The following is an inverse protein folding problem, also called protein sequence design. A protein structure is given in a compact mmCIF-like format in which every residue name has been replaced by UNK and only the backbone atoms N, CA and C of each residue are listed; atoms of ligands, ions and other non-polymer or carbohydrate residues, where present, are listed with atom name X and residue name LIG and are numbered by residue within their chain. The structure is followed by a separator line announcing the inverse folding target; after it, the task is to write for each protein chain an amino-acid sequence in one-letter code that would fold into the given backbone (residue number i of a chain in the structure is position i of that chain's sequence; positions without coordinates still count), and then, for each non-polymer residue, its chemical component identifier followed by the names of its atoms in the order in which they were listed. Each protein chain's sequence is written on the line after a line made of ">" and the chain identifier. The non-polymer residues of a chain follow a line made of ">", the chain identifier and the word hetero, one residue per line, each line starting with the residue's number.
data_IF_928344600143
#
_entry.id   IF_928344600143
#
_cell.length_a   1.000
_cell.length_b   1.000
_cell.length_c   1.000
_cell.angle_alpha   90.00
_cell.angle_beta   90.00
_cell.angle_gamma   90.00
#
_symmetry.space_group_name_H-M   'P 1'
#
loop_
_entity.id
_entity.type
_entity.pdbx_description
1 polymer ?
#
# COMPACT_ATOMS: atom_id res chain seq x y z
N UNK A 1 5.98 74.59 -23.09
CA UNK A 1 5.20 73.89 -24.51
C UNK A 1 5.26 72.58 -24.97
N UNK A 2 4.44 71.84 -25.06
CA UNK A 2 4.98 70.72 -25.40
C UNK A 2 5.46 69.39 -24.96
N UNK A 3 4.37 68.65 -24.46
CA UNK A 3 3.43 67.11 -25.22
C UNK A 3 4.73 65.95 -25.19
N UNK A 4 4.44 64.89 -24.78
CA UNK A 4 3.77 64.03 -24.72
C UNK A 4 3.12 63.34 -25.56
N UNK A 5 3.31 61.62 -25.07
CA UNK A 5 3.23 60.54 -26.07
C UNK A 5 4.35 59.98 -26.66
N UNK A 6 4.87 58.59 -26.47
CA UNK A 6 3.88 57.40 -26.02
C UNK A 6 4.35 56.14 -27.35
N UNK A 7 4.83 55.24 -26.99
CA UNK A 7 5.50 54.11 -27.94
C UNK A 7 5.81 52.85 -26.44
N UNK A 8 4.49 51.79 -26.60
CA UNK A 8 5.20 50.52 -25.64
C UNK A 8 5.92 49.70 -26.91
N UNK A 9 6.49 48.77 -26.81
CA UNK A 9 7.33 47.68 -27.20
C UNK A 9 7.29 46.92 -26.80
N UNK A 10 6.52 46.05 -26.37
CA UNK A 10 6.28 44.74 -25.45
C UNK A 10 7.12 43.24 -25.76
N UNK A 11 8.14 43.01 -25.29
CA UNK A 11 8.96 41.90 -26.12
C UNK A 11 8.67 40.90 -25.03
N UNK A 12 7.73 39.94 -25.52
CA UNK A 12 7.21 38.35 -24.92
C UNK A 12 8.69 37.45 -24.51
N UNK A 13 8.74 37.57 -23.69
CA UNK A 13 10.27 36.56 -23.33
C UNK A 13 9.31 34.82 -22.65
N UNK A 14 9.70 34.45 -23.19
CA UNK A 14 9.54 32.91 -22.95
C UNK A 14 9.45 32.48 -21.31
N UNK A 15 8.10 31.99 -21.09
CA UNK A 15 7.99 31.28 -19.58
C UNK A 15 7.43 30.25 -19.23
N UNK A 16 7.92 29.18 -20.94
CA UNK A 16 7.25 28.08 -21.29
C UNK A 16 7.54 26.81 -20.79
N UNK A 17 9.35 26.60 -20.05
CA UNK A 17 9.71 25.45 -20.91
C UNK A 17 10.19 24.43 -19.05
N UNK A 18 10.55 25.59 -18.22
CA UNK A 18 10.59 24.83 -16.88
C UNK A 18 9.19 24.22 -16.34
N UNK A 19 8.54 24.34 -16.64
CA UNK A 19 7.29 23.76 -15.34
C UNK A 19 6.63 22.11 -16.73
N UNK A 20 7.12 21.94 -17.71
CA UNK A 20 6.88 21.23 -18.74
C UNK A 20 7.73 20.52 -18.23
N UNK A 21 9.22 20.57 -18.43
CA UNK A 21 10.37 19.29 -17.74
C UNK A 21 10.27 18.86 -16.49
N UNK A 22 9.54 19.60 -15.65
CA UNK A 22 9.13 18.96 -14.35
C UNK A 22 8.32 17.30 -14.58
N UNK A 23 7.16 18.07 -15.41
CA UNK A 23 6.06 16.97 -15.29
C UNK A 23 6.36 15.76 -16.47
N UNK A 24 7.50 15.81 -16.94
CA UNK A 24 7.91 14.74 -17.68
C UNK A 24 9.05 13.86 -16.96
N UNK A 25 9.85 14.34 -16.02
CA UNK A 25 10.57 13.77 -15.01
C UNK A 25 9.82 12.86 -13.97
N UNK A 26 9.12 13.46 -13.80
CA UNK A 26 7.96 12.80 -12.44
C UNK A 26 7.00 12.02 -12.88
N UNK A 27 6.82 11.46 -14.66
CA UNK A 27 6.18 10.97 -15.21
C UNK A 27 6.70 9.52 -15.19
N UNK A 28 8.01 9.74 -16.16
CA UNK A 28 8.92 9.06 -16.09
C UNK A 28 9.48 8.31 -15.16
N UNK A 29 9.46 9.02 -14.10
CA UNK A 29 10.05 8.72 -12.50
C UNK A 29 9.24 7.37 -11.87
N UNK A 30 7.75 7.58 -12.18
CA UNK A 30 6.58 6.61 -11.89
C UNK A 30 6.51 5.50 -13.00
N UNK A 31 6.83 5.68 -13.80
CA UNK A 31 6.75 4.30 -15.12
C UNK A 31 8.49 3.77 -14.44
N UNK A 32 9.56 4.50 -14.37
CA UNK A 32 10.74 3.43 -13.42
C UNK A 32 10.02 2.61 -12.41
N UNK A 33 9.36 3.40 -11.57
CA UNK A 33 9.29 2.56 -10.03
C UNK A 33 8.38 1.99 -10.37
N UNK A 34 7.59 1.84 -11.46
CA UNK A 34 6.12 0.47 -11.65
C UNK A 34 7.11 -0.85 -12.11
N UNK A 35 8.24 -0.54 -12.81
CA UNK A 35 8.96 -1.92 -13.39
C UNK A 35 9.48 -2.14 -12.81
N UNK A 36 10.22 -1.94 -11.37
CA UNK A 36 10.82 -3.06 -10.46
C UNK A 36 10.81 -3.70 -9.70
N UNK A 37 9.75 -3.85 -9.12
CA UNK A 37 8.82 -3.86 -7.81
C UNK A 37 8.95 -5.33 -7.91
N UNK A 38 9.49 -6.34 -6.83
CA UNK A 38 9.08 -7.79 -7.08
C UNK A 38 8.54 -8.53 -5.78
N UNK A 39 7.07 -8.43 -5.79
CA UNK A 39 6.66 -8.64 -4.88
C UNK A 39 6.17 -9.85 -4.42
N UNK A 40 7.11 -10.38 -3.77
CA UNK A 40 6.85 -12.49 -3.82
C UNK A 40 5.66 -12.65 -2.61
N UNK A 41 5.02 -13.41 -2.48
CA UNK A 41 3.78 -14.14 -1.19
C UNK A 41 4.45 -15.41 -1.34
N UNK A 42 4.45 -15.41 -0.36
CA UNK A 42 5.18 -16.78 0.37
C UNK A 42 3.77 -18.10 0.14
N UNK A 43 3.57 -18.80 -0.67
CA UNK A 43 2.44 -19.45 -1.01
C UNK A 43 2.21 -20.86 0.11
N UNK A 44 1.56 -20.81 0.95
CA UNK A 44 0.90 -22.07 1.41
C UNK A 44 0.23 -23.61 0.40
N UNK A 45 1.11 -24.52 1.00
CA UNK A 45 0.76 -25.86 0.75
C UNK A 45 0.11 -26.65 0.89
N UNK A 46 -0.71 -27.07 0.06
CA UNK A 46 -2.13 -28.22 0.32
C UNK A 46 -1.96 -29.87 -0.33
N UNK A 47 -2.43 -30.36 0.15
CA UNK A 47 -2.64 -32.01 0.49
C UNK A 47 -3.79 -32.19 -0.73
N UNK A 48 -3.48 -33.48 -1.53
CA UNK A 48 -4.36 -34.07 -2.84
C UNK A 48 -5.30 -35.41 -1.43
N UNK A 49 -6.53 -35.27 -2.24
CA UNK A 49 -7.38 -36.11 -2.38
C UNK A 49 -7.90 -36.73 -3.19
N UNK A 50 -8.64 -37.26 -3.68
CA UNK A 50 -9.17 -38.22 -5.57
C UNK A 50 -10.40 -38.17 -6.10
N UNK A 51 -10.56 -38.06 -7.25
CA UNK A 51 -11.68 -37.93 -8.33
C UNK A 51 -12.62 -38.85 -8.62
N UNK A 52 -14.04 -38.66 -8.83
CA UNK A 52 -14.73 -39.12 -9.36
C UNK A 52 -15.68 -38.31 -11.15
N UNK A 53 -15.28 -39.17 -12.25
CA UNK A 53 -15.84 -38.87 -13.71
C UNK A 53 -16.93 -37.87 -13.99
N UNK A 54 -16.90 -37.34 -14.88
CA UNK A 54 -17.92 -37.27 -16.03
C UNK A 54 -17.28 -36.26 -17.00
N UNK A 55 -17.44 -36.30 -18.59
CA UNK A 55 -16.66 -35.72 -19.28
C UNK A 55 -18.03 -35.37 -21.02
N UNK A 56 -17.71 -34.81 -21.26
CA UNK A 56 -18.29 -34.45 -22.43
C UNK A 56 -17.71 -33.03 -23.87
N UNK A 57 -17.74 -33.03 -24.60
CA UNK A 57 -16.59 -32.81 -25.82
C UNK A 57 -17.52 -31.29 -26.35
N UNK A 58 -16.69 -30.50 -26.53
CA UNK A 58 -16.82 -29.38 -27.80
C UNK A 58 -16.34 -27.99 -27.75
N UNK A 59 -15.07 -27.72 -26.83
CA UNK A 59 -14.33 -26.82 -27.12
C UNK A 59 -13.04 -26.97 -27.42
N UNK A 60 -11.84 -25.96 -28.34
CA UNK A 60 -10.24 -26.22 -28.62
C UNK A 60 -9.79 -26.05 -27.54
N UNK A 61 -9.05 -27.32 -27.02
CA UNK A 61 -8.02 -27.31 -25.55
C UNK A 61 -7.39 -26.59 -25.53
N UNK A 62 -6.46 -25.89 -24.73
CA UNK A 62 -5.36 -25.62 -24.76
C UNK A 62 -4.56 -27.08 -24.38
N UNK A 63 -3.41 -27.54 -24.76
CA UNK A 63 -2.53 -28.70 -25.03
C UNK A 63 -1.91 -28.99 -23.87
N UNK A 64 -2.10 -27.74 -23.25
CA UNK A 64 -1.22 -28.64 -21.44
C UNK A 64 -2.32 -28.54 -20.30
N UNK A 65 -3.62 -29.17 -20.76
CA UNK A 65 -4.08 -28.67 -19.74
C UNK A 65 -5.52 -29.95 -19.81
N UNK A 66 -4.63 -31.14 -19.81
CA UNK A 66 -4.93 -32.74 -19.82
C UNK A 66 -5.28 -33.48 -18.36
N UNK A 67 -6.44 -32.89 -17.85
CA UNK A 67 -7.26 -34.09 -16.94
C UNK A 67 -8.12 -33.23 -16.45
N UNK A 68 -9.58 -33.52 -16.60
CA UNK A 68 -10.69 -33.85 -16.31
C UNK A 68 -10.96 -34.44 -15.03
N UNK A 69 -11.28 -34.48 -13.57
CA UNK A 69 -12.62 -34.11 -13.04
C UNK A 69 -12.93 -33.75 -11.92
N UNK A 70 -11.68 -32.72 -11.42
CA UNK A 70 -11.26 -31.43 -10.37
C UNK A 70 -10.79 -30.60 -10.52
N UNK A 71 -11.22 -29.35 -10.71
CA UNK A 71 -10.95 -27.69 -11.37
C UNK A 71 -9.59 -28.04 -10.29
N UNK A 72 -8.61 -28.84 -10.96
CA UNK A 72 -7.26 -28.22 -9.88
C UNK A 72 -6.60 -27.47 -10.64
N UNK A 73 -7.15 -26.34 -10.06
CA UNK A 73 -6.36 -24.80 -9.95
C UNK A 73 -4.83 -25.04 -10.60
N UNK A 74 -3.97 -24.64 -11.83
CA UNK A 74 -2.64 -24.76 -11.83
C UNK A 74 -2.07 -23.19 -12.77
N UNK A 75 -1.61 -22.63 -11.72
CA UNK A 75 -0.84 -21.14 -12.63
C UNK A 75 -0.02 -22.36 -13.67
N UNK A 76 -0.11 -21.85 -14.87
CA UNK A 76 0.47 -21.84 -15.86
C UNK A 76 2.41 -22.39 -15.30
N UNK A 77 2.81 -23.45 -15.56
CA UNK A 77 4.17 -23.40 -15.20
C UNK A 77 5.26 -22.77 -15.87
N UNK A 78 5.16 -22.37 -17.23
CA UNK A 78 6.03 -21.91 -17.96
C UNK A 78 5.55 -20.71 -17.95
N UNK A 79 4.89 -19.71 -17.15
CA UNK A 79 4.54 -18.56 -17.29
C UNK A 79 5.96 -18.07 -16.15
N UNK A 80 6.51 -17.31 -16.73
CA UNK A 80 7.79 -16.22 -15.95
C UNK A 80 7.29 -15.29 -15.01
N UNK A 81 5.50 -14.40 -15.64
CA UNK A 81 5.54 -13.42 -15.51
C UNK A 81 5.30 -13.41 -13.86
N UNK A 82 5.88 -12.51 -12.94
CA UNK A 82 4.63 -12.26 -11.50
C UNK A 82 3.79 -11.99 -11.44
N UNK A 83 3.48 -10.86 -12.41
CA UNK A 83 1.96 -10.06 -12.21
C UNK A 83 0.86 -11.27 -12.45
N UNK A 84 1.02 -12.39 -13.60
CA UNK A 84 0.54 -13.61 -13.88
C UNK A 84 0.49 -14.31 -12.76
N UNK A 85 1.21 -14.62 -11.75
CA UNK A 85 1.31 -15.84 -10.34
C UNK A 85 0.64 -15.04 -9.65
N UNK A 86 0.18 -13.61 -8.90
CA UNK A 86 -0.62 -13.01 -8.31
C UNK A 86 -1.67 -12.92 -8.51
N UNK A 87 -2.04 -12.38 -10.08
CA UNK A 87 -3.31 -12.01 -10.59
C UNK A 87 -4.15 -13.34 -10.58
N UNK A 88 -3.43 -14.76 -10.88
CA UNK A 88 -4.06 -16.29 -10.82
C UNK A 88 -4.75 -16.52 -9.29
N UNK A 89 -3.55 -16.71 -9.24
CA UNK A 89 -3.63 -16.47 -7.44
C UNK A 89 -4.94 -15.98 -6.37
N UNK A 90 -5.30 -14.54 -6.41
CA UNK A 90 -5.75 -13.61 -6.29
C UNK A 90 -7.57 -14.10 -6.77
N UNK A 91 -7.58 -14.26 -8.40
CA UNK A 91 -8.83 -15.00 -8.90
C UNK A 91 -9.27 -16.15 -8.42
N UNK A 92 -8.48 -17.02 -8.07
CA UNK A 92 -8.55 -18.38 -7.94
C UNK A 92 -9.23 -18.43 -6.59
N UNK A 93 -8.79 -18.13 -5.13
CA UNK A 93 -8.92 -17.96 -3.90
C UNK A 93 -10.15 -16.92 -3.83
N UNK A 94 -10.26 -15.88 -4.71
CA UNK A 94 -11.94 -15.22 -4.84
C UNK A 94 -13.09 -15.88 -5.15
N UNK A 95 -12.33 -16.37 -6.71
CA UNK A 95 -13.86 -17.83 -6.73
C UNK A 95 -14.34 -18.53 -5.61
N UNK A 96 -13.33 -19.27 -5.23
CA UNK A 96 -13.33 -20.28 -4.17
C UNK A 96 -13.89 -19.75 -3.10
N UNK A 97 -13.88 -18.36 -2.72
CA UNK A 97 -14.70 -17.33 -1.80
C UNK A 97 -16.45 -17.01 -2.39
N UNK A 98 -15.96 -16.99 -3.67
CA UNK A 98 -17.45 -16.43 -3.79
C UNK A 98 -18.61 -17.48 -3.96
N UNK A 99 -18.11 -19.02 -4.33
CA UNK A 99 -18.69 -19.79 -4.16
C UNK A 99 -19.77 -20.07 -2.74
N UNK A 100 -18.83 -19.87 -2.06
CA UNK A 100 -19.87 -20.11 -0.92
C UNK A 100 -20.95 -19.05 -0.68
N UNK A 101 -21.06 -18.14 -0.98
CA UNK A 101 -22.00 -17.26 -0.98
C UNK A 101 -23.17 -17.08 -2.40
N UNK A 102 -22.75 -18.09 -3.51
CA UNK A 102 -23.21 -18.41 -4.97
C UNK A 102 -24.06 -19.59 -4.30
N UNK A 103 -25.64 -19.80 -4.77
CA UNK A 103 -25.89 -20.79 -4.62
C UNK A 103 -25.97 -21.47 -6.60
N UNK A 104 -25.69 -20.57 -7.42
CA UNK A 104 -25.39 -20.78 -9.25
C UNK A 104 -24.27 -21.27 -9.25
N UNK A 105 -23.65 -21.80 -9.97
CA UNK A 105 -22.61 -22.22 -11.32
C UNK A 105 -21.82 -20.31 -11.38
N UNK A 106 -20.67 -19.89 -10.66
CA UNK A 106 -20.04 -18.96 -11.62
C UNK A 106 -20.04 -18.96 -12.74
N UNK A 107 -20.21 -17.63 -13.06
CA UNK A 107 -19.62 -17.56 -14.83
C UNK A 107 -18.65 -17.87 -15.49
N UNK A 108 -19.24 -17.98 -17.02
CA UNK A 108 -17.56 -18.73 -17.47
C UNK A 108 -16.17 -17.85 -17.83
N UNK A 109 -16.31 -16.50 -17.48
CA UNK A 109 -15.18 -15.60 -17.03
C UNK A 109 -14.52 -16.27 -16.05
N UNK A 110 -14.84 -16.47 -15.12
CA UNK A 110 -14.00 -17.07 -14.26
C UNK A 110 -13.01 -18.66 -14.63
N UNK A 111 -13.26 -19.30 -15.33
CA UNK A 111 -12.36 -20.11 -15.82
C UNK A 111 -10.89 -19.81 -17.04
N UNK A 112 -11.70 -18.57 -17.53
CA UNK A 112 -10.74 -18.06 -18.49
C UNK A 112 -10.12 -16.93 -17.48
N UNK A 113 -9.85 -16.41 -16.90
CA UNK A 113 -9.16 -15.90 -15.60
C UNK A 113 -8.30 -17.01 -15.25
N UNK A 114 -8.29 -18.17 -15.03
CA UNK A 114 -7.75 -19.41 -14.27
C UNK A 114 -6.40 -19.58 -15.55
N UNK A 115 -7.29 -19.31 -16.92
CA UNK A 115 -5.62 -19.56 -17.79
C UNK A 115 -4.98 -18.42 -18.11
N UNK A 116 -4.02 -17.79 -16.98
CA UNK A 116 -3.23 -16.46 -17.54
C UNK A 116 -2.37 -16.68 -18.07
N UNK A 117 -1.84 -18.35 -19.15
CA UNK A 117 -1.05 -18.49 -20.19
C UNK A 117 -0.98 -17.61 -21.12
N UNK A 118 -0.18 -16.24 -21.42
CA UNK A 118 -0.84 -15.46 -22.44
C UNK A 118 -1.56 -14.59 -22.50
N UNK A 119 -2.74 -14.32 -21.86
CA UNK A 119 -3.74 -13.71 -21.55
C UNK A 119 -3.11 -11.87 -21.92
N UNK A 120 -3.85 -11.01 -23.29
CA UNK A 120 -3.60 -9.32 -22.89
C UNK A 120 -3.70 -9.20 -21.27
N UNK A 121 -3.61 -7.61 -21.16
CA UNK A 121 -4.23 -6.92 -19.88
C UNK A 121 -5.88 -7.05 -20.37
N UNK A 122 -5.91 -6.23 -21.75
CA UNK A 122 -7.20 -5.94 -22.20
C UNK A 122 -8.84 -7.32 -21.89
N UNK A 123 -7.65 -8.85 -21.81
CA UNK A 123 -8.37 -9.97 -22.01
C UNK A 123 -9.47 -10.04 -20.41
N UNK A 124 -7.72 -10.17 -19.67
CA UNK A 124 -8.12 -9.80 -18.36
C UNK A 124 -9.01 -9.05 -17.94
N UNK A 125 -9.12 -7.88 -18.20
CA UNK A 125 -10.54 -6.64 -17.96
C UNK A 125 -11.02 -6.97 -18.19
N UNK A 126 -11.97 -7.30 -19.80
CA UNK A 126 -13.03 -7.73 -19.75
C UNK A 126 -12.99 -9.06 -18.96
N UNK A 127 -12.77 -10.10 -19.12
CA UNK A 127 -13.29 -11.37 -18.05
C UNK A 127 -13.55 -11.24 -16.57
N UNK A 128 -12.71 -9.96 -16.13
CA UNK A 128 -13.02 -9.79 -14.56
C UNK A 128 -14.33 -8.81 -14.59
N UNK A 129 -14.42 -7.77 -15.73
CA UNK A 129 -15.49 -7.19 -15.63
C UNK A 129 -16.80 -7.96 -15.61
N UNK A 130 -16.89 -9.38 -16.55
CA UNK A 130 -17.91 -9.84 -16.70
C UNK A 130 -18.36 -10.77 -15.25
N UNK A 131 -17.16 -11.24 -14.46
CA UNK A 131 -17.15 -11.45 -12.64
C UNK A 131 -17.51 -10.44 -12.16
N UNK A 132 -17.78 -9.63 -12.33
CA UNK A 132 -17.64 -8.28 -10.85
C UNK A 132 -19.32 -8.67 -10.80
N UNK A 133 -20.42 -8.98 -11.61
CA UNK A 133 -21.63 -9.54 -10.74
C UNK A 133 -21.59 -10.68 -9.63
N UNK A 134 -20.72 -11.58 -9.82
CA UNK A 134 -20.90 -12.57 -9.08
C UNK A 134 -20.40 -12.25 -7.73
N UNK A 135 -19.11 -11.41 -8.01
CA UNK A 135 -18.55 -10.71 -6.64
C UNK A 135 -19.65 -9.55 -6.20
N UNK A 136 -20.51 -8.50 -6.19
CA UNK A 136 -21.27 -7.92 -6.17
C UNK A 136 -22.54 -8.67 -4.99
N UNK A 137 -23.11 -9.60 -5.89
CA UNK A 137 -24.13 -10.87 -5.89
C UNK A 137 -23.38 -11.48 -4.05
N UNK A 138 -22.02 -12.15 -4.19
CA UNK A 138 -21.48 -12.96 -2.94
C UNK A 138 -21.58 -11.63 -2.10
N UNK A 139 -20.97 -10.33 -2.31
CA UNK A 139 -20.60 -9.35 -1.52
C UNK A 139 -22.32 -9.05 -0.74
N UNK A 140 -23.16 -9.03 -1.63
CA UNK A 140 -24.65 -8.50 -1.21
C UNK A 140 -24.98 -9.51 0.28
N UNK A 141 -25.07 -10.85 -0.46
CA UNK A 141 -25.21 -12.37 0.72
C UNK A 141 -24.35 -11.82 1.56
N UNK A 142 -23.35 -11.74 1.90
CA UNK A 142 -22.11 -11.77 3.15
C UNK A 142 -23.17 -10.48 3.93
N UNK A 143 -23.70 -9.93 3.28
CA UNK A 143 -23.80 -8.31 4.56
C UNK A 143 -25.13 -9.16 4.54
N UNK A 144 -25.88 -9.81 4.46
CA UNK A 144 -27.13 -10.03 5.15
C UNK A 144 -26.66 -11.04 6.80
N UNK A 145 -24.97 -11.41 6.70
CA UNK A 145 -25.32 -12.23 7.80
C UNK A 145 -24.47 -11.30 9.07
N UNK A 146 -25.36 -11.14 9.65
CA UNK A 146 -25.40 -10.22 11.08
C UNK A 146 -23.83 -10.61 11.77
N UNK A 147 -23.56 -11.66 12.15
CA UNK A 147 -22.07 -12.42 13.14
C UNK A 147 -20.87 -11.79 11.61
N UNK A 148 -20.02 -11.69 12.29
CA UNK A 148 -18.65 -12.27 11.60
C UNK A 148 -18.52 -13.79 11.71
N UNK A 149 -17.92 -14.16 10.48
CA UNK A 149 -18.10 -15.54 10.12
C UNK A 149 -16.42 -15.83 9.67
N UNK A 150 -15.97 -17.08 9.21
CA UNK A 150 -14.78 -17.13 8.11
C UNK A 150 -14.68 -16.99 7.12
N UNK A 151 -16.33 -17.69 6.44
CA UNK A 151 -16.37 -17.09 5.00
C UNK A 151 -16.26 -15.85 4.50
N UNK A 152 -17.35 -15.05 5.45
CA UNK A 152 -17.46 -13.45 5.07
C UNK A 152 -15.92 -12.65 4.84
N UNK A 153 -15.00 -13.35 6.59
CA UNK A 153 -13.84 -12.82 6.77
C UNK A 153 -12.69 -13.40 5.29
N UNK A 154 -13.07 -14.53 4.77
CA UNK A 154 -12.62 -15.24 3.35
C UNK A 154 -12.55 -14.16 2.13
N UNK A 155 -14.03 -14.20 1.97
CA UNK A 155 -14.77 -13.63 1.09
C UNK A 155 -14.20 -12.01 0.74
N UNK A 156 -13.81 -11.08 2.20
CA UNK A 156 -14.19 -9.73 2.21
C UNK A 156 -12.50 -9.57 2.08
N UNK A 157 -11.43 -10.38 2.65
CA UNK A 157 -10.36 -10.46 2.27
C UNK A 157 -9.19 -10.18 0.99
N UNK A 158 -10.42 -11.34 0.22
CA UNK A 158 -10.00 -11.78 -1.68
C UNK A 158 -10.73 -10.50 -2.44
N UNK A 159 -11.97 -9.92 -1.81
CA UNK A 159 -12.33 -8.94 -2.49
C UNK A 159 -11.68 -7.52 -1.96
N UNK A 160 -10.94 -7.18 -1.18
CA UNK A 160 -10.30 -6.37 -0.57
C UNK A 160 -8.86 -6.46 -1.53
N UNK A 161 -8.18 -7.78 -1.56
CA UNK A 161 -7.05 -7.90 -2.45
C UNK A 161 -7.00 -7.35 -4.28
N UNK A 162 -8.50 -8.12 -4.20
CA UNK A 162 -8.56 -7.48 -5.80
C UNK A 162 -8.89 -6.02 -5.81
N UNK A 163 -9.34 -5.30 -5.14
CA UNK A 163 -9.48 -3.67 -5.46
C UNK A 163 -7.81 -2.77 -4.84
N UNK A 164 -7.11 -3.63 -3.94
CA UNK A 164 -6.11 -3.34 -3.40
C UNK A 164 -4.97 -2.98 -4.52
N UNK A 165 -4.46 -4.29 -4.97
CA UNK A 165 -3.74 -5.22 -5.57
C UNK A 165 -4.19 -5.30 -6.90
N UNK A 166 -5.34 -6.26 -7.12
CA UNK A 166 -5.68 -6.53 -8.27
C UNK A 166 -5.62 -5.37 -9.38
N UNK A 167 -6.44 -4.34 -9.29
CA UNK A 167 -6.71 -2.83 -10.04
C UNK A 167 -5.59 -2.50 -10.32
N UNK A 168 -4.88 -1.95 -9.25
CA UNK A 168 -3.80 -0.70 -9.66
C UNK A 168 -2.52 -1.84 -10.65
N UNK A 169 -2.30 -3.40 -10.70
CA UNK A 169 -1.19 -3.63 -11.13
C UNK A 169 -2.03 -4.34 -12.66
N UNK A 170 -3.40 -4.33 -12.45
CA UNK A 170 -3.77 -5.50 -14.01
C UNK A 170 -4.14 -3.74 -14.88
N UNK A 171 -4.23 -3.13 -14.46
CA UNK A 171 -4.58 -1.43 -15.06
C UNK A 171 -6.27 -1.55 -15.31
N UNK A 172 -6.94 -2.35 -14.59
CA UNK A 172 -8.50 -1.88 -14.01
C UNK A 172 -8.72 -1.15 -13.41
N UNK A 173 -10.03 -0.56 -14.35
CA UNK A 173 -10.59 0.98 -13.60
C UNK A 173 -11.55 0.43 -13.11
N UNK A 174 -11.71 0.73 -11.73
CA UNK A 174 -13.36 -0.49 -11.26
C UNK A 174 -14.76 0.66 -11.42
N UNK A 175 -15.71 0.61 -11.56
CA UNK A 175 -16.85 1.56 -11.87
C UNK A 175 -17.16 2.03 -10.00
N UNK A 176 -17.68 3.23 -10.58
CA UNK A 176 -18.32 4.13 -9.30
C UNK A 176 -19.33 2.52 -8.68
N UNK A 177 -20.05 2.33 -9.09
CA UNK A 177 -20.79 1.08 -8.94
C UNK A 177 -20.50 0.42 -7.99
N UNK A 178 -18.97 -0.10 -8.31
CA UNK A 178 -17.85 -1.24 -7.76
C UNK A 178 -17.12 -0.72 -6.47
N UNK A 179 -17.23 0.21 -6.31
CA UNK A 179 -16.20 1.42 -5.53
C UNK A 179 -17.95 1.15 -4.03
N UNK A 180 -18.91 1.64 -5.03
CA UNK A 180 -19.64 1.55 -3.71
C UNK A 180 -19.94 0.54 -2.96
N UNK A 181 -20.00 -0.86 -3.80
CA UNK A 181 -19.96 -1.97 -3.16
C UNK A 181 -19.27 -2.26 -2.26
N UNK A 182 -17.81 -1.78 -2.34
CA UNK A 182 -16.84 -1.99 -1.31
C UNK A 182 -16.84 -1.26 -0.52
N UNK A 183 -17.19 -0.50 -0.37
CA UNK A 183 -17.30 1.04 0.90
C UNK A 183 -18.56 0.06 1.62
N UNK A 184 -19.40 -0.24 0.80
CA UNK A 184 -20.71 -1.09 1.65
C UNK A 184 -19.82 -1.82 2.54
N UNK A 185 -19.35 -2.76 1.91
CA UNK A 185 -18.66 -4.11 2.93
C UNK A 185 -17.95 -3.29 3.84
N UNK A 186 -17.07 -2.52 3.66
CA UNK A 186 -15.88 -1.85 4.56
C UNK A 186 -16.75 -1.13 5.74
N UNK A 187 -17.83 -0.47 5.66
CA UNK A 187 -18.85 0.04 6.56
C UNK A 187 -19.25 -1.32 7.23
N UNK A 188 -19.76 -2.27 6.52
CA UNK A 188 -20.24 -3.71 7.43
C UNK A 188 -18.99 -3.78 8.41
N UNK A 189 -17.74 -4.54 8.03
CA UNK A 189 -16.55 -4.74 8.65
C UNK A 189 -16.19 -3.98 9.48
N UNK A 190 -16.42 -2.26 9.82
CA UNK A 190 -16.31 -1.46 10.88
C UNK A 190 -17.37 -1.36 11.96
N UNK A 191 -18.42 -1.75 11.09
CA UNK A 191 -19.56 -1.74 12.25
C UNK A 191 -19.75 -3.44 13.02
N UNK A 192 -18.76 -4.24 12.59
CA UNK A 192 -18.78 -5.56 12.99
C UNK A 192 -17.50 -5.04 13.96
N UNK A 193 -16.61 -4.16 13.78
CA UNK A 193 -15.19 -4.39 14.18
C UNK A 193 -14.18 -4.95 14.29
N UNK A 194 -14.67 -5.71 12.83
CA UNK A 194 -13.81 -6.80 12.41
C UNK A 194 -12.30 -5.93 11.89
N UNK A 195 -10.81 -6.52 11.74
CA UNK A 195 -9.80 -6.63 10.75
C UNK A 195 -10.54 -5.79 9.52
N UNK A 196 -10.39 -4.80 9.06
CA UNK A 196 -10.90 -4.37 7.91
C UNK A 196 -9.68 -5.04 6.46
N UNK A 197 -10.66 -5.36 5.58
CA UNK A 197 -10.08 -6.24 4.25
C UNK A 197 -9.00 -5.25 3.65
N UNK A 198 -9.36 -4.14 3.77
CA UNK A 198 -7.79 -3.63 3.25
C UNK A 198 -7.78 -2.49 4.12
N UNK A 199 -5.93 -1.88 3.77
CA UNK A 199 -5.76 -0.60 4.93
C UNK A 199 -5.92 0.86 4.62
N UNK A 200 -5.84 1.83 5.92
CA UNK A 200 -5.81 3.07 5.17
C UNK A 200 -5.32 3.34 4.15
N UNK A 201 -4.21 2.99 3.86
CA UNK A 201 -3.50 3.28 2.03
C UNK A 201 -4.02 3.25 1.39
N UNK A 202 -4.92 1.24 1.23
CA UNK A 202 -5.65 1.18 0.22
C UNK A 202 -6.91 2.10 0.08
N UNK A 203 -7.69 2.24 1.02
CA UNK A 203 -8.82 3.12 0.84
C UNK A 203 -8.50 4.11 0.61
N UNK A 204 -7.57 4.73 0.85
CA UNK A 204 -7.06 6.33 0.25
C UNK A 204 -6.91 6.25 -0.92
N UNK A 205 -6.14 5.52 -1.43
CA UNK A 205 -5.80 4.98 -3.24
C UNK A 205 -7.30 4.54 -3.57
N UNK A 206 -8.41 4.19 -3.27
CA UNK A 206 -9.38 3.34 -4.18
C UNK A 206 -10.79 5.04 -3.87
N UNK A 207 -10.08 6.09 -3.14
CA UNK A 207 -10.63 7.13 -3.43
C UNK A 207 -12.29 7.43 -2.33
N UNK A 208 -12.07 6.32 -1.41
CA UNK A 208 -13.16 6.40 -0.17
C UNK A 208 -13.59 7.63 0.50
N UNK A 209 -14.77 7.26 0.85
CA UNK A 209 -15.20 8.89 1.76
C UNK A 209 -14.03 8.65 3.19
N UNK A 210 -13.49 10.27 3.58
CA UNK A 210 -12.79 10.27 4.57
C UNK A 210 -13.12 10.00 5.84
N UNK A 211 -14.60 9.82 6.15
CA UNK A 211 -15.12 9.07 7.36
C UNK A 211 -14.90 7.78 7.55
N UNK A 212 -14.76 6.84 6.17
CA UNK A 212 -14.71 5.40 6.04
C UNK A 212 -13.47 5.78 6.04
N UNK A 213 -11.98 6.13 5.71
CA UNK A 213 -10.66 5.95 5.83
C UNK A 213 -10.38 5.96 7.66
N UNK A 214 -11.61 7.35 7.97
CA UNK A 214 -10.92 7.11 9.41
C UNK A 214 -11.44 6.07 10.51
N UNK A 215 -12.25 5.54 10.28
CA UNK A 215 -13.08 4.18 11.20
C UNK A 215 -11.93 2.93 10.86
N UNK A 216 -11.48 2.85 9.32
CA UNK A 216 -10.99 2.08 8.89
C UNK A 216 -9.19 2.19 9.94
N UNK A 217 -8.77 3.97 9.53
CA UNK A 217 -7.19 3.70 10.15
C UNK A 217 -7.70 3.82 12.18
N UNK A 218 -9.16 3.60 12.32
CA UNK A 218 -8.84 3.59 13.88
C UNK A 218 -8.81 2.05 14.58
N UNK A 219 -9.51 1.66 13.59
CA UNK A 219 -9.15 -0.16 13.64
C UNK A 219 -7.96 -0.46 13.67
N UNK A 220 -7.56 -0.24 12.29
CA UNK A 220 -6.01 -0.38 12.42
C UNK A 220 -4.45 -0.05 12.86
N UNK A 221 -5.13 0.91 14.02
CA UNK A 221 -4.07 1.77 14.65
C UNK A 221 -4.40 1.41 16.42
N UNK A 222 -5.99 0.59 16.20
CA UNK A 222 -6.22 0.19 17.51
C UNK A 222 -5.21 -1.57 18.06
N UNK A 223 -4.69 -1.73 17.31
CA UNK A 223 -3.10 -2.87 17.35
C UNK A 223 -1.74 -2.24 18.39
N UNK A 224 -1.85 -0.87 17.78
CA UNK A 224 -0.52 -0.73 18.29
C UNK A 224 -0.43 -0.05 19.88
N UNK A 225 -1.81 0.14 19.84
CA UNK A 225 -1.97 0.72 21.53
C UNK A 225 -1.03 2.01 22.04
N UNK A 226 -0.98 2.96 20.88
CA UNK A 226 -0.15 3.79 20.79
C UNK A 226 -0.96 4.93 21.87
N UNK A 227 -0.22 5.25 23.05
CA UNK A 227 -1.15 5.68 24.31
C UNK A 227 -1.08 7.55 24.20
N UNK A 228 -1.77 8.38 23.67
CA UNK A 228 -1.48 9.89 24.18
C UNK A 228 -0.53 10.15 25.08
N UNK A 229 0.74 10.30 24.79
CA UNK A 229 1.88 10.88 25.45
C UNK A 229 2.40 12.10 25.41
N UNK A 230 1.79 13.02 25.84
CA UNK A 230 1.81 14.19 25.92
C UNK A 230 3.30 14.47 27.05
N UNK A 231 4.14 13.81 26.62
CA UNK A 231 5.45 14.05 27.50
C UNK A 231 5.42 15.71 27.75
N UNK A 232 5.67 16.16 29.15
CA UNK A 232 5.96 17.53 29.33
C UNK A 232 7.04 18.10 28.20
N UNK A 233 6.81 19.37 27.52
CA UNK A 233 7.80 19.64 26.51
C UNK A 233 8.58 20.71 27.88
N UNK A 234 9.58 19.59 28.36
CA UNK A 234 10.30 20.20 29.38
C UNK A 234 11.03 21.16 28.90
N UNK A 235 11.19 22.49 29.56
CA UNK A 235 12.53 23.63 28.90
C UNK A 235 13.77 23.04 29.43
N UNK A 236 14.05 22.42 28.17
CA UNK A 236 15.64 22.07 28.36
C UNK A 236 15.93 23.67 26.89
N UNK A 237 17.15 23.93 26.81
CA UNK A 237 17.74 24.57 26.46
C UNK A 237 17.33 24.10 24.54
N UNK A 238 17.63 23.16 24.58
CA UNK A 238 17.96 21.94 23.21
C UNK A 238 16.55 21.46 23.21
N UNK A 239 15.70 21.77 22.19
CA UNK A 239 14.61 20.16 21.67
C UNK A 239 15.22 19.21 20.84
N UNK A 240 14.62 17.85 21.42
CA UNK A 240 15.26 16.46 20.10
C UNK A 240 14.00 16.51 19.74
N UNK A 241 14.66 16.16 18.48
CA UNK A 241 13.43 15.91 17.72
C UNK A 241 13.96 14.17 16.89
N UNK A 242 13.52 13.58 16.57
CA UNK A 242 13.48 12.30 15.77
C UNK A 242 12.89 11.75 15.09
N UNK A 243 12.91 11.79 13.66
CA UNK A 243 12.51 11.56 12.21
C UNK A 243 12.90 9.93 12.29
N UNK A 244 11.46 9.04 12.52
CA UNK A 244 11.67 7.64 12.20
C UNK A 244 10.82 7.48 10.70
N UNK A 245 11.33 6.93 9.91
CA UNK A 245 11.24 6.53 8.98
C UNK A 245 11.70 5.25 7.98
N UNK A 246 10.65 4.52 7.08
CA UNK A 246 11.78 2.96 6.86
C UNK A 246 11.95 3.39 5.40
N UNK A 247 11.99 4.58 4.86
CA UNK A 247 12.07 4.87 3.10
C UNK A 247 13.40 6.33 3.18
N UNK A 248 14.82 6.06 4.32
CA UNK A 248 15.25 6.65 4.66
C UNK A 248 16.45 6.16 3.13
N UNK A 249 16.21 7.04 1.67
CA UNK A 249 16.98 6.63 1.03
C UNK A 249 16.68 6.76 -0.60
N UNK A 250 16.81 5.91 -1.44
CA UNK A 250 15.80 6.25 -2.89
C UNK A 250 14.29 5.70 -2.66
N UNK A 251 13.49 6.96 -2.06
CA UNK A 251 12.38 6.72 -2.05
C UNK A 251 11.87 8.38 -1.77
N UNK A 252 10.15 8.32 -2.86
CA UNK A 252 9.41 9.46 -2.36
C UNK A 252 9.76 10.66 -1.56
N UNK A 253 9.89 9.97 -0.19
CA UNK A 253 9.75 10.48 1.20
C UNK A 253 10.71 11.23 1.49
N UNK A 254 12.36 10.67 1.27
CA UNK A 254 13.29 11.10 1.25
C UNK A 254 13.52 11.91 0.22
N UNK A 255 13.21 12.09 -0.96
CA UNK A 255 13.28 13.06 -1.87
C UNK A 255 12.95 14.49 -1.57
N UNK A 256 11.43 14.43 -0.89
CA UNK A 256 10.64 15.18 -0.37
C UNK A 256 11.47 15.96 0.81
N UNK A 257 11.73 14.81 1.76
CA UNK A 257 12.51 15.55 3.10
C UNK A 257 13.62 15.90 3.09
N UNK A 258 14.54 15.32 1.90
CA UNK A 258 16.33 15.12 1.63
C UNK A 258 16.51 16.85 2.17
N UNK A 259 16.20 18.18 1.59
CA UNK A 259 16.44 19.45 1.76
C UNK A 259 16.55 19.86 3.59
N UNK A 260 14.76 19.57 3.91
CA UNK A 260 14.81 19.94 4.75
C UNK A 260 15.39 19.69 6.10
N UNK A 261 15.33 18.07 5.88
CA UNK A 261 16.28 17.15 7.19
C UNK A 261 18.23 17.92 6.80
N UNK A 262 18.52 18.07 5.60
CA UNK A 262 20.04 18.71 5.69
C UNK A 262 20.39 19.71 6.12
N UNK A 263 19.07 20.95 7.03
CA UNK A 263 19.42 21.73 7.08
C UNK A 263 18.68 21.78 9.10
N UNK A 264 17.98 21.20 8.86
CA UNK A 264 17.42 20.70 10.45
C UNK A 264 18.79 19.95 10.93
N UNK A 265 19.59 19.22 10.63
CA UNK A 265 20.55 18.33 11.35
C UNK A 265 21.40 19.96 11.65
N UNK A 266 21.42 20.88 10.93
CA UNK A 266 22.65 22.24 11.33
C UNK A 266 21.75 22.97 12.76
N UNK A 267 20.58 22.34 13.00
CA UNK A 267 19.99 23.68 13.73
C UNK A 267 20.85 23.96 15.27
N UNK A 268 20.52 25.25 15.82
CA UNK A 268 21.06 25.53 16.94
C UNK A 268 20.21 25.20 17.89
N UNK A 269 18.87 25.23 17.89
CA UNK A 269 17.73 25.50 18.61
C UNK A 269 17.26 23.88 18.81
N UNK A 270 17.68 23.09 17.86
CA UNK A 270 17.00 21.41 17.99
C UNK A 270 18.44 20.32 17.81
N UNK A 271 18.34 18.87 18.32
CA UNK A 271 19.14 18.21 18.13
C UNK A 271 18.06 17.42 17.26
N UNK A 272 18.81 17.20 16.24
CA UNK A 272 17.52 16.56 15.49
C UNK A 272 18.18 14.41 14.88
N UNK A 273 17.66 13.83 15.13
CA UNK A 273 17.87 12.64 14.77
C UNK A 273 17.34 11.78 13.74
N UNK A 274 17.52 10.80 12.55
CA UNK A 274 17.32 10.13 11.99
C UNK A 274 17.59 8.68 12.52
N UNK A 275 16.14 8.30 12.53
CA UNK A 275 16.42 7.03 12.24
C UNK A 275 15.69 6.12 11.60
N UNK A 276 16.93 5.26 10.63
CA UNK A 276 15.72 4.46 9.62
C UNK A 276 15.23 3.27 10.39
N UNK A 277 14.21 2.50 10.21
CA UNK A 277 13.89 1.24 10.85
C UNK A 277 13.54 0.28 9.56
N UNK A 278 13.36 0.27 8.20
CA UNK A 278 14.06 -0.56 7.28
C UNK A 278 14.02 -1.58 7.78
N UNK A 279 13.50 -2.97 7.54
CA UNK A 279 13.89 -4.07 7.31
C UNK A 279 15.13 -4.44 6.57
N UNK A 280 15.67 -5.33 6.75
CA UNK A 280 17.25 -5.75 5.67
C UNK A 280 16.82 -6.44 4.69
N UNK A 281 15.82 -6.72 4.03
CA UNK A 281 15.56 -6.49 2.51
C UNK A 281 15.49 -5.22 2.15
N UNK A 282 14.58 -4.28 2.52
CA UNK A 282 14.11 -3.19 2.21
C UNK A 282 15.35 -2.00 2.11
N UNK A 283 15.96 -2.42 3.10
CA UNK A 283 17.77 -1.37 3.84
C UNK A 283 18.48 -2.21 2.06
N UNK A 284 18.70 -3.18 1.91
CA UNK A 284 19.24 -3.14 0.59
C UNK A 284 18.77 -2.74 -0.38
N UNK A 285 17.33 -2.66 -0.82
CA UNK A 285 16.95 -1.72 -2.13
C UNK A 285 16.94 -0.53 -1.91
N UNK A 286 17.04 0.16 -0.36
CA UNK A 286 17.53 1.51 -0.29
C UNK A 286 19.10 1.61 -0.83
N UNK A 287 19.81 0.86 -0.56
CA UNK A 287 20.97 0.87 -0.52
C UNK A 287 21.96 0.55 -1.99
N UNK A 288 20.90 0.63 -2.99
CA UNK A 288 20.93 0.41 -4.68
C UNK A 288 22.05 1.20 -5.06
N UNK A 289 23.05 1.89 -5.69
CA UNK A 289 24.02 2.39 -6.28
C UNK A 289 23.83 3.36 -6.30
N UNK A 290 22.00 3.88 -6.18
CA UNK A 290 22.00 5.32 -6.96
C UNK A 290 21.58 6.79 -5.95
N UNK A 291 21.41 5.92 -4.43
CA UNK A 291 21.07 6.73 -3.61
C UNK A 291 22.00 7.79 -3.07
N UNK A 292 22.51 9.03 -3.57
CA UNK A 292 23.09 9.97 -3.28
C UNK A 292 22.36 10.57 -1.51
N UNK A 293 21.43 10.85 -1.63
CA UNK A 293 21.17 11.12 -0.81
C UNK A 293 21.08 10.85 1.17
N UNK A 294 20.84 8.98 0.56
CA UNK A 294 21.24 8.56 2.06
C UNK A 294 22.59 8.64 2.17
N UNK A 295 23.49 8.61 1.56
CA UNK A 295 25.15 8.97 1.46
C UNK A 295 24.99 10.39 2.24
N UNK A 296 23.89 11.29 1.78
CA UNK A 296 24.59 12.72 2.24
C UNK A 296 23.92 12.50 3.70
N UNK A 297 23.01 12.23 4.09
CA UNK A 297 22.24 12.41 5.14
C UNK A 297 22.99 12.00 6.42
N UNK A 298 23.98 10.58 5.70
CA UNK A 298 24.73 10.05 6.35
C UNK A 298 25.64 10.76 6.79
N UNK A 299 26.22 11.05 5.98
CA UNK A 299 27.56 12.16 6.79
C UNK A 299 27.53 13.80 7.40
N UNK A 300 25.93 13.89 6.92
CA UNK A 300 25.56 15.13 7.96
C UNK A 300 25.30 14.80 9.07
N UNK A 301 24.66 13.70 9.44
CA UNK A 301 24.21 13.70 10.95
C UNK A 301 25.28 12.77 11.98
N UNK A 302 26.11 12.01 11.21
CA UNK A 302 27.05 10.99 11.43
C UNK A 302 26.64 10.40 12.64
N UNK A 303 26.76 10.33 13.68
CA UNK A 303 26.50 9.50 15.00
C UNK A 303 24.70 9.73 15.31
N UNK A 304 24.20 10.79 14.79
CA UNK A 304 22.90 10.75 15.06
C UNK A 304 21.95 10.65 13.68
N UNK A 305 22.58 9.35 13.00
CA UNK A 305 22.07 9.20 11.48
C UNK A 305 22.36 7.29 12.42
N UNK A 306 20.88 6.80 12.81
CA UNK A 306 20.48 5.55 13.50
C UNK A 306 19.64 4.47 12.25
N UNK A 307 20.67 3.62 12.48
CA UNK A 307 20.71 2.43 11.29
C UNK A 307 20.08 1.02 12.19
N UNK A 308 18.84 1.00 12.77
CA UNK A 308 18.14 0.00 13.80
C UNK A 308 17.66 -1.24 12.81
N UNK A 309 16.80 -1.33 11.86
CA UNK A 309 16.09 -1.84 11.02
C UNK A 309 16.62 -3.17 10.53
N UNK A 310 17.85 -3.68 11.45
CA UNK A 310 18.41 -4.81 11.54
C UNK A 310 17.88 -5.84 13.02
N UNK A 311 17.01 -4.67 13.90
CA UNK A 311 16.60 -5.15 15.39
C UNK A 311 15.72 -5.47 15.62
N UNK A 312 14.93 -6.07 16.26
CA UNK A 312 13.38 -5.97 16.37
C UNK A 312 12.89 -4.79 17.27
N UNK A 313 11.19 -4.75 17.30
CA UNK A 313 10.53 -3.56 17.62
C UNK A 313 10.91 -3.25 19.04
N UNK A 314 11.14 -4.18 20.01
CA UNK A 314 11.43 -3.92 21.83
C UNK A 314 12.03 -3.18 21.38
N UNK A 315 13.52 -3.78 20.68
CA UNK A 315 14.57 -3.09 21.01
C UNK A 315 15.03 -2.24 20.19
N UNK A 316 14.24 -1.58 19.00
CA UNK A 316 13.87 0.00 19.10
C UNK A 316 13.53 0.91 19.67
N UNK A 317 12.23 0.22 20.09
CA UNK A 317 11.81 1.31 21.14
C UNK A 317 12.29 1.63 22.70
N UNK A 318 13.37 0.62 22.62
CA UNK A 318 14.36 0.71 23.76
C UNK A 318 15.64 2.11 23.62
N UNK A 319 15.67 1.94 22.23
CA UNK A 319 16.94 2.78 21.53
C UNK A 319 15.94 4.32 21.56
N UNK A 320 14.74 4.15 21.17
CA UNK A 320 14.18 5.32 21.38
C UNK A 320 13.96 5.93 22.66
N UNK A 321 13.75 5.31 23.56
CA UNK A 321 13.44 5.56 25.46
C UNK A 321 14.41 6.44 25.91
N UNK A 322 15.62 5.90 25.09
CA UNK A 322 17.12 6.35 25.48
C UNK A 322 17.36 7.60 25.04
N UNK A 323 17.39 7.93 23.52
CA UNK A 323 17.31 9.24 23.06
C UNK A 323 16.13 10.27 24.06
N UNK A 324 14.99 9.74 24.39
CA UNK A 324 14.63 10.76 24.99
C UNK A 324 14.17 11.74 23.85
N UNK A 325 13.31 11.74 23.12
CA UNK A 325 13.16 13.21 22.22
C UNK A 325 12.08 13.27 23.12
N UNK A 326 11.63 14.67 22.40
CA UNK A 326 10.48 15.62 22.66
C UNK A 326 9.75 15.35 21.72
N UNK A 327 9.98 15.33 19.85
CA UNK A 327 8.80 15.45 19.56
C UNK A 327 9.36 13.91 18.44
N UNK A 328 8.48 13.39 17.88
CA UNK A 328 9.01 11.88 16.96
C UNK A 328 8.01 12.48 15.49
N UNK A 329 9.00 12.48 14.47
CA UNK A 329 8.21 12.59 13.20
C UNK A 329 7.92 11.40 12.50
N UNK A 330 6.95 11.10 12.20
CA UNK A 330 6.62 10.00 11.52
C UNK A 330 5.94 9.74 10.23
N UNK A 331 7.39 9.27 9.28
CA UNK A 331 7.52 9.35 7.87
C UNK A 331 6.86 8.19 7.25
N UNK A 332 5.30 7.24 6.96
CA UNK A 332 5.08 5.95 6.78
C UNK A 332 4.86 5.25 7.54
N UNK A 333 3.15 5.63 7.83
CA UNK A 333 2.21 5.26 8.89
C UNK A 333 0.93 4.50 7.99
N UNK A 334 0.93 3.40 7.99
CA UNK A 334 -0.55 2.43 7.36
C UNK A 334 0.63 1.95 6.23
N UNK A 335 2.03 1.56 5.81
CA UNK A 335 2.54 0.86 4.66
C UNK A 335 2.40 -0.45 5.08
N UNK A 336 3.16 -1.20 4.17
CA UNK A 336 3.42 -2.34 4.33
C UNK A 336 4.81 -2.53 5.01
N UNK A 337 5.26 -3.74 5.70
CA UNK A 337 6.17 -3.06 7.00
C UNK A 337 6.11 -2.23 8.06
N UNK A 338 5.41 -1.47 8.03
CA UNK A 338 5.16 -0.57 8.88
C UNK A 338 5.26 -1.12 10.59
N UNK A 339 6.77 -0.59 10.84
CA UNK A 339 7.32 -0.88 12.00
C UNK A 339 6.29 -0.17 13.49
N UNK A 340 5.55 0.05 13.49
CA UNK A 340 4.90 1.13 13.91
C UNK A 340 4.93 0.69 15.73
N UNK A 341 5.34 -0.79 15.96
CA UNK A 341 5.68 -1.27 17.18
C UNK A 341 6.85 -0.85 17.83
N UNK A 342 7.77 0.27 16.96
CA UNK A 342 8.80 0.87 17.55
C UNK A 342 8.75 1.87 18.69
N UNK A 343 7.38 2.25 18.36
CA UNK A 343 7.04 3.44 19.38
C UNK A 343 6.04 2.76 20.48
N UNK A 344 5.68 1.54 20.65
CA UNK A 344 5.67 1.22 21.78
C UNK A 344 6.10 1.65 23.62
N UNK A 345 5.16 2.50 24.34
CA UNK A 345 5.63 3.16 25.92
C UNK A 345 6.64 3.97 25.57
N UNK A 346 6.90 4.76 24.32
CA UNK A 346 7.57 6.17 23.95
C UNK A 346 6.88 6.95 24.53
N UNK A 347 7.28 8.27 25.45
CA UNK A 347 6.38 9.37 25.81
C UNK A 347 7.30 10.15 25.17
N UNK A 348 6.66 11.09 23.97
CA UNK A 348 6.71 11.92 23.43
C UNK A 348 5.67 12.41 22.12
N UNK A 349 5.73 13.47 21.95
CA UNK A 349 4.40 14.14 20.70
C UNK A 349 5.01 13.53 19.67
N UNK A 350 3.77 12.56 19.13
CA UNK A 350 4.28 12.16 17.84
C UNK A 350 3.61 12.65 16.53
N UNK A 351 4.08 13.15 15.48
CA UNK A 351 3.50 13.88 14.30
C UNK A 351 3.49 12.73 12.99
N UNK A 352 2.37 12.83 12.30
CA UNK A 352 2.25 11.68 11.18
C UNK A 352 2.75 13.16 10.07
N UNK A 353 3.57 13.24 8.87
CA UNK A 353 4.06 13.85 8.35
C UNK A 353 4.94 13.65 6.75
N UNK A 354 4.27 14.21 6.21
CA UNK A 354 4.62 13.84 4.86
C UNK A 354 4.84 12.55 3.76
N UNK A 355 4.55 11.14 4.58
CA UNK A 355 4.80 10.43 3.52
C UNK A 355 2.97 9.50 3.85
N UNK A 356 2.18 9.70 4.06
CA UNK A 356 0.77 9.41 4.31
C UNK A 356 0.24 10.28 4.29
N UNK A 357 -0.65 10.66 3.51
CA UNK A 357 -1.54 12.15 3.38
C UNK A 357 -2.76 11.43 3.87
N UNK A 358 -3.23 11.01 4.75
CA UNK A 358 -4.31 10.80 5.64
C UNK A 358 -4.16 10.27 7.51
N UNK A 359 -5.75 10.13 7.67
CA UNK A 359 -5.10 10.35 9.37
C UNK A 359 -4.69 8.86 9.94
N UNK A 360 -3.68 8.85 10.93
CA UNK A 360 -3.44 7.50 11.45
C UNK A 360 -4.25 7.36 12.03
N UNK A 361 -5.69 7.33 12.66
CA UNK A 361 -7.02 7.44 13.30
C UNK A 361 -6.06 6.59 14.50
N UNK A 362 -5.08 7.23 15.07
CA UNK A 362 -4.36 6.81 16.85
C UNK A 362 -5.09 8.32 17.47
N UNK A 363 -5.11 7.78 18.76
CA UNK A 363 -5.27 8.85 19.90
C UNK A 363 -4.27 9.82 20.37
N UNK A 364 -3.08 8.93 19.77
CA UNK A 364 -1.53 8.89 20.24
C UNK A 364 -0.69 9.56 19.10
N UNK A 365 -0.98 10.00 17.95
CA UNK A 365 -0.31 10.68 16.85
C UNK A 365 -1.15 11.51 16.12
N UNK A 366 -0.63 12.99 16.34
CA UNK A 366 -0.88 14.04 16.11
C UNK A 366 -0.94 13.93 14.46
#
# INVERSE_FOLDING_TARGET
>A
AGSGDGGDGAGAGDGGDACSMRLDILAQAAENAAAEVPHRPRVLTRRRRRPHADARPGAPCCSFCHNESEFNLRTCPSCKSFMCHTCAGISTDLLSAIRLFLNEAPCKAWEELQCLGCQSVQHVDSSLADCMADIQKAIASSLKIRKNNKDCERLWYHVGLLFAVGGPFSGVFFSDTDRQFLEKMLNHEVTLKTKPSIGPWEAEMLGLSPDLILAVSRIYAGKFKLKPSVGALNDTDKRRILYVSADIGEHPTAHLMGAELMEMGRSQRAEVFLLCVAKEDRLKDLQSSSSRYRTALKRAYGQRFLELGHMDDKKIAQEIKQLSPNIIYLAGFHQLDDRIGVLDGVTAVIVQAVAHASTTGSRGVH
#
